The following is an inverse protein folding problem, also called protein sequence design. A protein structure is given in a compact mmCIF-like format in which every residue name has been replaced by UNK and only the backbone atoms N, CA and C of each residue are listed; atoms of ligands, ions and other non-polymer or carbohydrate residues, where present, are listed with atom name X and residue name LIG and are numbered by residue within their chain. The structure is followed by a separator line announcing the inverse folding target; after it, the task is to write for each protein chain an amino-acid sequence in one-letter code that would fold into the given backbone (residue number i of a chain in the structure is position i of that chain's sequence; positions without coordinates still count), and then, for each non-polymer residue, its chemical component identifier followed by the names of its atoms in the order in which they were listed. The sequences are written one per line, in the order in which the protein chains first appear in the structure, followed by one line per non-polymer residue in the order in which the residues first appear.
data_IF_248925518789
#
_entry.id   IF_248925518789
#
_cell.length_a   1.000
_cell.length_b   1.000
_cell.length_c   1.000
_cell.angle_alpha   90.00
_cell.angle_beta   90.00
_cell.angle_gamma   90.00
#
_symmetry.space_group_name_H-M   'P 1'
#
loop_
_entity.id
_entity.type
_entity.pdbx_description
1 polymer ?
#
# COMPACT_ATOMS: atom_id res chain seq x y z
N UNK A 1 -8.05 14.18 57.67
CA UNK A 1 -8.76 13.67 58.20
C UNK A 1 -9.40 12.59 56.85
N UNK A 2 -9.20 11.74 56.54
CA UNK A 2 -8.66 10.24 56.98
C UNK A 2 -9.67 9.60 57.28
N UNK A 3 -10.07 8.62 56.12
CA UNK A 3 -10.78 7.44 56.75
C UNK A 3 -10.44 6.36 55.71
N UNK A 4 -10.01 5.37 56.01
CA UNK A 4 -9.41 4.42 56.09
C UNK A 4 -9.93 3.20 56.24
N UNK A 5 -9.90 2.05 55.53
CA UNK A 5 -9.87 0.31 55.83
C UNK A 5 -10.91 -0.10 55.96
N UNK A 6 -10.95 -1.17 55.50
CA UNK A 6 -10.94 -2.61 56.11
C UNK A 6 -11.72 -3.38 54.98
N UNK A 7 -10.90 -4.18 54.34
CA UNK A 7 -11.33 -5.51 53.51
C UNK A 7 -10.87 -6.43 54.83
N UNK A 8 -12.45 -7.54 55.03
CA UNK A 8 -12.22 -8.83 55.26
C UNK A 8 -12.73 -9.84 55.02
N UNK A 9 -12.64 -11.46 54.83
CA UNK A 9 -12.80 -12.22 53.73
C UNK A 9 -14.01 -12.99 53.80
N UNK A 10 -13.55 -14.35 52.71
CA UNK A 10 -14.23 -15.10 52.75
C UNK A 10 -14.66 -16.47 53.38
N UNK A 11 -16.14 -16.99 53.44
CA UNK A 11 -15.27 -18.68 53.34
C UNK A 11 -15.95 -19.50 52.56
N UNK A 12 -14.67 -20.41 52.26
CA UNK A 12 -15.03 -21.49 51.13
C UNK A 12 -15.83 -22.80 51.13
N UNK A 13 -15.79 -23.28 50.69
CA UNK A 13 -16.06 -24.78 50.13
C UNK A 13 -16.89 -25.47 48.77
N UNK A 14 -17.03 -26.42 48.23
CA UNK A 14 -15.66 -26.94 47.80
C UNK A 14 -15.97 -27.84 46.03
N UNK A 15 -15.25 -27.67 45.00
CA UNK A 15 -15.23 -28.92 44.01
C UNK A 15 -15.90 -29.77 44.01
N UNK A 16 -15.86 -29.75 42.19
CA UNK A 16 -15.22 -30.88 41.50
C UNK A 16 -15.76 -30.12 39.61
N UNK A 17 -14.81 -31.00 39.06
CA UNK A 17 -13.58 -31.70 38.79
C UNK A 17 -12.89 -30.99 37.20
N UNK A 18 -12.00 -31.42 37.27
CA UNK A 18 -11.14 -30.90 36.16
C UNK A 18 -10.98 -31.82 35.01
N UNK A 19 -10.98 -31.65 33.77
CA UNK A 19 -9.97 -31.48 33.08
C UNK A 19 -9.74 -30.95 31.98
N UNK A 20 -8.29 -30.50 30.99
CA UNK A 20 -7.47 -29.58 30.69
C UNK A 20 -7.57 -29.70 29.05
N UNK A 21 -7.55 -28.80 28.25
CA UNK A 21 -6.85 -28.22 27.31
C UNK A 21 -6.83 -27.14 26.58
N UNK A 22 -5.83 -26.58 26.37
CA UNK A 22 -5.23 -25.92 25.17
C UNK A 22 -5.71 -24.63 25.31
N UNK A 23 -4.52 -23.43 26.13
CA UNK A 23 -4.40 -22.07 25.14
C UNK A 23 -3.74 -22.54 23.66
N UNK A 24 -4.40 -21.63 22.54
CA UNK A 24 -3.51 -20.98 21.66
C UNK A 24 -4.39 -20.01 21.47
N UNK A 25 -3.65 -18.69 21.81
CA UNK A 25 -4.03 -17.51 20.72
C UNK A 25 -4.11 -18.01 19.09
N UNK A 26 -5.13 -16.94 18.36
CA UNK A 26 -4.55 -16.77 16.79
C UNK A 26 -3.29 -16.75 16.33
N UNK A 27 -2.47 -17.63 16.22
CA UNK A 27 -1.03 -17.51 15.42
C UNK A 27 -1.64 -17.02 14.01
N UNK A 28 -0.64 -16.12 14.33
CA UNK A 28 -0.96 -15.30 13.09
C UNK A 28 0.16 -16.26 12.04
N UNK A 29 -0.89 -17.11 10.67
CA UNK A 29 0.11 -17.85 10.22
C UNK A 29 1.28 -17.51 9.41
N UNK A 30 1.95 -17.84 8.63
CA UNK A 30 2.84 -17.24 8.48
C UNK A 30 2.74 -16.80 6.88
N UNK A 31 3.20 -15.93 6.65
CA UNK A 31 3.60 -15.04 5.66
C UNK A 31 4.12 -15.57 4.83
N UNK A 32 3.44 -16.23 4.11
CA UNK A 32 4.40 -17.17 2.78
C UNK A 32 5.15 -16.03 1.89
N UNK A 33 6.23 -16.24 1.94
CA UNK A 33 7.19 -15.72 1.31
C UNK A 33 7.02 -16.64 -0.07
N UNK A 34 7.07 -15.77 -1.07
CA UNK A 34 6.77 -16.91 -2.48
C UNK A 34 8.10 -17.24 -2.57
N UNK A 35 7.85 -18.93 -3.27
CA UNK A 35 8.85 -19.77 -3.82
C UNK A 35 9.88 -18.86 -4.79
N UNK A 36 10.91 -18.52 -4.68
CA UNK A 36 12.15 -18.25 -5.23
C UNK A 36 13.03 -19.14 -5.55
N UNK A 37 12.31 -19.93 -7.33
CA UNK A 37 13.66 -20.39 -8.07
C UNK A 37 13.66 -19.76 -8.88
N UNK A 38 15.53 -19.92 -8.80
CA UNK A 38 15.79 -19.13 -10.25
C UNK A 38 15.62 -19.49 -11.64
N UNK A 39 14.40 -19.92 -12.30
CA UNK A 39 14.11 -20.27 -13.45
C UNK A 39 14.59 -19.35 -14.73
N UNK A 40 15.58 -19.51 -15.68
CA UNK A 40 15.85 -18.92 -16.81
C UNK A 40 15.11 -18.07 -17.82
N UNK A 41 13.94 -17.97 -17.45
CA UNK A 41 12.95 -17.02 -18.22
C UNK A 41 13.20 -15.52 -17.83
N UNK A 42 13.23 -14.50 -18.95
CA UNK A 42 13.52 -13.16 -18.73
C UNK A 42 12.79 -12.29 -17.50
N UNK A 43 13.43 -11.29 -16.93
CA UNK A 43 12.48 -11.16 -15.52
C UNK A 43 11.36 -10.65 -16.11
N UNK A 44 10.29 -10.72 -15.27
CA UNK A 44 8.84 -10.31 -15.53
C UNK A 44 8.66 -8.87 -15.59
N UNK A 45 8.18 -8.29 -16.14
CA UNK A 45 8.24 -6.51 -16.33
C UNK A 45 7.98 -5.90 -15.23
N UNK A 46 7.19 -6.47 -14.06
CA UNK A 46 7.37 -6.68 -12.52
C UNK A 46 8.77 -6.30 -11.66
N UNK A 47 9.41 -7.56 -11.83
CA UNK A 47 10.97 -7.65 -11.22
C UNK A 47 11.86 -6.56 -11.71
N UNK A 48 11.33 -6.20 -13.04
CA UNK A 48 12.02 -5.00 -13.70
C UNK A 48 11.81 -3.53 -13.23
N UNK A 49 10.72 -3.25 -13.18
CA UNK A 49 10.08 -1.77 -12.66
C UNK A 49 10.81 -2.13 -11.74
N UNK A 50 10.83 -3.18 -10.66
CA UNK A 50 11.33 -2.90 -9.12
C UNK A 50 12.94 -2.91 -9.11
N UNK A 51 13.65 -3.49 -10.19
CA UNK A 51 14.84 -3.48 -9.95
C UNK A 51 15.48 -1.46 -10.61
N UNK A 52 14.67 -1.67 -11.65
CA UNK A 52 15.09 0.43 -11.32
C UNK A 52 14.48 0.96 -10.92
N UNK A 53 13.59 0.94 -10.19
CA UNK A 53 13.28 2.05 -8.62
C UNK A 53 14.02 1.63 -7.80
N UNK A 54 14.57 0.48 -7.40
CA UNK A 54 16.35 0.34 -6.40
C UNK A 54 17.28 0.95 -6.82
N UNK A 55 17.07 1.27 -7.91
CA UNK A 55 18.76 1.41 -8.73
C UNK A 55 19.00 3.21 -8.58
N UNK A 56 17.62 3.70 -8.84
CA UNK A 56 17.38 5.18 -8.41
C UNK A 56 16.61 5.78 -7.35
N UNK A 57 17.95 6.13 -6.55
CA UNK A 57 16.64 6.76 -5.10
C UNK A 57 16.00 7.66 -5.76
N UNK A 58 15.88 8.55 -6.76
CA UNK A 58 15.46 9.60 -7.32
C UNK A 58 13.99 9.44 -7.47
N UNK A 59 13.59 8.44 -8.26
CA UNK A 59 12.54 7.95 -8.83
C UNK A 59 11.45 7.61 -7.77
N UNK A 60 10.17 8.05 -7.78
CA UNK A 60 8.94 7.67 -6.80
C UNK A 60 8.25 6.54 -7.60
N UNK A 61 7.99 6.41 -8.65
CA UNK A 61 7.61 5.19 -9.44
C UNK A 61 8.16 4.71 -10.84
N UNK A 62 8.40 3.22 -11.04
CA UNK A 62 8.46 2.85 -12.43
C UNK A 62 7.40 2.30 -13.08
N UNK A 63 7.18 2.09 -14.19
CA UNK A 63 6.26 1.19 -15.40
C UNK A 63 6.95 0.27 -16.23
N UNK A 64 7.05 -0.83 -15.99
CA UNK A 64 7.58 -1.48 -17.02
C UNK A 64 6.78 -2.50 -18.15
N UNK A 65 6.65 -2.41 -19.40
CA UNK A 65 5.96 -3.40 -20.32
C UNK A 65 6.54 -4.16 -21.32
N UNK A 66 6.54 -5.55 -21.63
CA UNK A 66 7.51 -6.05 -22.50
C UNK A 66 6.25 -6.44 -23.88
N UNK A 67 6.35 -5.96 -24.65
CA UNK A 67 5.84 -6.11 -25.72
C UNK A 67 5.59 -7.82 -26.79
N UNK A 68 4.86 -7.55 -27.29
CA UNK A 68 5.21 -9.17 -28.29
C UNK A 68 6.04 -9.52 -28.89
N UNK A 69 6.52 -8.25 -29.75
CA UNK A 69 8.36 -8.17 -30.31
C UNK A 69 9.72 -8.13 -29.27
N UNK A 70 9.18 -8.67 -28.17
CA UNK A 70 10.20 -8.65 -26.83
C UNK A 70 10.87 -7.21 -26.61
N UNK A 71 10.36 -6.19 -27.01
CA UNK A 71 10.94 -4.53 -26.72
C UNK A 71 10.10 -4.14 -25.43
N UNK A 72 11.04 -4.27 -24.73
CA UNK A 72 10.44 -3.58 -23.05
C UNK A 72 10.23 -1.77 -23.41
N UNK A 73 9.27 -1.35 -23.00
CA UNK A 73 8.76 0.16 -22.40
C UNK A 73 9.19 0.28 -21.12
N UNK A 74 10.09 1.22 -21.08
CA UNK A 74 10.01 1.85 -18.86
C UNK A 74 9.40 2.78 -18.76
N UNK A 75 8.59 2.88 -18.18
CA UNK A 75 7.90 4.80 -17.63
C UNK A 75 8.81 4.99 -16.40
N UNK A 76 9.68 6.49 -16.51
CA UNK A 76 9.80 6.17 -15.04
C UNK A 76 9.12 7.92 -14.50
N UNK A 77 8.50 7.95 -12.75
CA UNK A 77 8.39 9.03 -12.17
C UNK A 77 8.65 9.53 -11.56
N UNK A 78 9.17 10.40 -11.32
CA UNK A 78 10.14 11.34 -11.04
C UNK A 78 9.25 12.53 -9.73
N UNK A 79 9.72 12.53 -8.06
CA UNK A 79 8.83 13.30 -7.56
C UNK A 79 8.26 12.84 -6.50
N UNK A 80 7.80 13.47 -5.52
CA UNK A 80 7.08 12.87 -4.43
C UNK A 80 5.66 12.87 -4.37
N UNK A 81 5.48 11.82 -3.60
CA UNK A 81 3.93 11.10 -3.80
C UNK A 81 2.93 11.05 -4.54
N UNK A 82 2.15 11.39 -5.28
CA UNK A 82 1.23 10.59 -6.33
C UNK A 82 1.64 11.82 -7.27
N UNK A 83 2.54 12.47 -7.30
CA UNK A 83 2.73 13.69 -8.44
C UNK A 83 2.95 12.90 -9.72
N UNK A 84 4.02 12.13 -9.70
CA UNK A 84 4.55 11.49 -11.29
C UNK A 84 3.37 10.47 -11.86
N UNK A 85 2.19 10.33 -10.54
CA UNK A 85 0.88 9.79 -11.48
C UNK A 85 0.26 10.66 -12.29
N UNK A 86 0.07 11.60 -11.08
CA UNK A 86 -1.02 12.79 -11.73
C UNK A 86 -0.37 13.45 -13.49
N UNK A 87 0.92 13.66 -13.30
CA UNK A 87 1.50 13.86 -14.83
C UNK A 87 1.54 12.93 -15.77
N UNK A 88 1.63 11.55 -15.50
CA UNK A 88 1.22 10.50 -16.69
C UNK A 88 0.39 10.55 -16.97
N UNK A 89 -0.96 10.83 -16.25
CA UNK A 89 -2.70 11.16 -17.10
C UNK A 89 -2.70 12.53 -16.91
N UNK A 90 -1.67 13.51 -17.24
CA UNK A 90 -2.30 14.73 -17.50
C UNK A 90 -1.20 14.42 -19.20
N UNK A 91 -0.75 13.70 -19.13
CA UNK A 91 0.28 13.83 -20.09
C UNK A 91 -0.56 12.39 -21.39
N UNK A 92 -1.86 11.94 -20.78
CA UNK A 92 -2.73 11.30 -21.69
C UNK A 92 -2.11 9.47 -21.27
N UNK A 93 -0.63 9.06 -20.63
CA UNK A 93 -0.45 7.92 -20.78
C UNK A 93 -1.25 7.04 -19.84
N UNK A 94 -1.08 5.87 -20.61
CA UNK A 94 -2.39 4.47 -20.27
C UNK A 94 -1.10 3.58 -19.54
N UNK A 95 -1.12 2.89 -18.72
CA UNK A 95 -0.75 1.67 -18.14
C UNK A 95 -1.61 0.45 -19.14
N UNK A 96 -1.96 -0.02 -19.88
CA UNK A 96 -3.01 -0.88 -20.20
C UNK A 96 -1.49 -1.99 -20.16
N UNK A 97 -1.36 -3.10 -19.70
CA UNK A 97 -0.38 -4.40 -19.65
C UNK A 97 0.67 -3.95 -18.84
N UNK A 98 0.90 -2.70 -18.45
CA UNK A 98 2.08 -1.94 -17.62
C UNK A 98 2.01 -2.57 -16.04
N UNK A 99 2.98 -3.59 -15.96
CA UNK A 99 3.57 -3.74 -14.53
C UNK A 99 4.38 -2.66 -14.00
N UNK A 100 3.70 -1.57 -12.48
CA UNK A 100 4.31 -0.69 -12.12
C UNK A 100 5.19 -1.21 -10.63
N UNK A 101 5.88 -0.32 -10.36
CA UNK A 101 6.32 -0.11 -9.01
C UNK A 101 5.99 0.99 -8.17
N UNK A 102 6.28 1.32 -7.12
CA UNK A 102 6.26 2.17 -6.03
C UNK A 102 6.80 2.24 -4.85
N UNK A 103 7.03 3.21 -4.31
CA UNK A 103 7.72 3.51 -2.77
C UNK A 103 6.86 3.21 -1.94
N UNK A 104 5.75 3.98 -2.15
CA UNK A 104 4.63 4.04 -1.08
C UNK A 104 3.09 4.24 -1.98
N UNK A 105 2.91 3.13 -1.31
CA UNK A 105 1.33 2.86 -2.30
C UNK A 105 -0.02 2.99 -0.82
N UNK A 106 -0.36 3.99 -1.40
CA UNK A 106 -1.90 4.77 -0.53
C UNK A 106 -2.97 4.26 -1.24
N UNK A 107 -4.03 4.39 -0.61
CA UNK A 107 -5.41 4.31 -1.59
C UNK A 107 -5.74 5.63 -2.68
N UNK A 108 -5.25 6.59 -2.45
CA UNK A 108 -5.07 7.31 -3.44
C UNK A 108 -3.81 7.28 -4.17
N UNK A 109 -2.85 6.71 -3.77
CA UNK A 109 -2.05 6.20 -5.03
C UNK A 109 -2.70 4.83 -6.20
N UNK A 110 -3.23 3.78 -5.18
CA UNK A 110 -3.90 2.81 -5.52
C UNK A 110 -5.24 3.31 -7.03
N UNK A 111 -5.98 4.16 -6.44
CA UNK A 111 -7.05 4.52 -7.22
C UNK A 111 -6.47 5.33 -8.39
N UNK A 112 -5.07 6.05 -8.52
CA UNK A 112 -4.67 6.57 -9.37
C UNK A 112 -4.12 5.10 -10.21
N UNK A 113 -3.43 4.41 -9.93
CA UNK A 113 -3.22 3.22 -10.58
C UNK A 113 -3.86 2.23 -11.46
N UNK A 114 -5.60 2.26 -11.11
CA UNK A 114 -6.57 2.09 -11.52
C UNK A 114 -6.74 3.03 -12.64
N UNK A 115 -6.65 4.15 -12.17
CA UNK A 115 -7.32 5.13 -13.29
C UNK A 115 -6.46 4.94 -14.37
N UNK A 116 -5.13 4.48 -14.40
CA UNK A 116 -4.08 4.93 -15.27
C UNK A 116 -4.71 3.32 -16.09
N UNK A 117 -5.05 2.61 -15.49
CA UNK A 117 -5.08 0.85 -16.37
C UNK A 117 -3.83 -0.20 -15.70
N UNK A 118 -3.23 -0.14 -14.82
CA UNK A 118 -1.68 -0.53 -14.50
C UNK A 118 -2.86 -2.01 -14.23
N UNK A 119 -1.69 -3.34 -14.79
CA UNK A 119 -1.70 -4.22 -14.53
C UNK A 119 -1.66 -4.61 -13.36
N UNK A 120 -0.30 -4.67 -12.77
CA UNK A 120 0.16 -4.99 -11.93
C UNK A 120 1.00 -4.16 -10.69
N UNK A 121 0.56 -3.89 -9.88
CA UNK A 121 1.50 -2.93 -8.82
C UNK A 121 2.53 -3.71 -7.70
N UNK A 122 3.80 -3.34 -7.39
CA UNK A 122 4.20 -3.55 -6.33
C UNK A 122 4.84 -2.05 -5.66
N UNK A 123 4.53 -2.39 -4.63
CA UNK A 123 4.76 -1.58 -3.41
C UNK A 123 5.80 -1.44 -2.45
N UNK A 124 7.24 -0.59 -2.30
CA UNK A 124 7.93 -1.43 -0.96
C UNK A 124 7.50 -0.80 0.36
N UNK A 125 6.29 0.22 0.47
CA UNK A 125 5.25 0.28 1.62
C UNK A 125 3.88 0.18 1.10
N UNK A 126 2.77 -0.26 1.05
CA UNK A 126 1.93 -0.55 0.93
C UNK A 126 1.18 0.06 2.55
N UNK A 127 -0.29 0.36 2.27
CA UNK A 127 -1.65 0.40 3.38
C UNK A 127 -2.13 -0.63 2.80
N UNK A 128 -2.99 -1.34 3.77
CA UNK A 128 -4.16 -1.89 3.85
C UNK A 128 -5.28 -1.89 2.71
N UNK A 129 -5.77 -0.17 2.79
CA UNK A 129 -6.70 0.58 2.26
C UNK A 129 -6.15 0.34 1.19
N UNK A 130 -4.78 0.64 0.50
CA UNK A 130 -4.35 1.10 -0.47
C UNK A 130 -4.25 -0.85 -1.31
N UNK A 131 -4.18 -1.55 -0.59
CA UNK A 131 -4.10 -3.20 -1.13
C UNK A 131 -5.41 -3.29 -1.66
N UNK A 132 -6.50 -3.13 -0.85
CA UNK A 132 -7.84 -3.43 -0.99
C UNK A 132 -8.53 -2.47 -2.29
N UNK A 133 -7.95 -1.25 -2.33
CA UNK A 133 -8.67 -0.33 -3.93
C UNK A 133 -7.79 -1.39 -4.71
N UNK A 134 -6.43 -1.62 -4.98
CA UNK A 134 -5.67 -2.27 -6.12
C UNK A 134 -6.51 -3.60 -6.36
N UNK A 135 -6.91 -4.70 -5.34
CA UNK A 135 -8.10 -5.86 -5.53
C UNK A 135 -9.30 -5.45 -5.96
N UNK A 136 -9.80 -4.46 -5.62
CA UNK A 136 -11.29 -3.91 -5.71
C UNK A 136 -11.71 -3.26 -7.51
N UNK A 137 -10.24 -3.28 -8.01
CA UNK A 137 -10.29 -3.16 -9.25
C UNK A 137 -9.41 -3.70 -10.22
N UNK A 138 -9.31 -5.05 -9.54
CA UNK A 138 -8.79 -5.94 -10.45
C UNK A 138 -6.65 -5.70 -10.57
N UNK A 139 -6.34 -5.20 -10.23
CA UNK A 139 -5.27 -5.05 -9.97
C UNK A 139 -4.19 -6.05 -9.08
N UNK A 140 -3.30 -6.57 -9.97
CA UNK A 140 -2.58 -7.62 -8.91
C UNK A 140 -1.49 -6.98 -7.95
N UNK A 141 -1.11 -6.84 -6.52
CA UNK A 141 -0.67 -6.10 -5.71
C UNK A 141 0.16 -7.42 -4.96
N UNK A 142 1.49 -6.68 -4.72
CA UNK A 142 2.11 -7.02 -4.38
C UNK A 142 3.58 -5.98 -3.38
N UNK A 143 3.68 -6.36 -2.09
CA UNK A 143 4.72 -5.34 -1.08
C UNK A 143 5.86 -6.06 -0.51
N UNK A 144 6.40 -4.98 0.02
CA UNK A 144 7.80 -5.72 0.63
C UNK A 144 7.01 -5.81 2.43
N UNK A 145 6.26 -4.47 2.55
CA UNK A 145 5.72 -4.12 4.20
C UNK A 145 4.43 -3.86 3.78
N UNK A 146 3.60 -4.11 4.13
CA UNK A 146 2.01 -3.61 4.54
C UNK A 146 1.92 -3.15 5.92
N UNK A 147 1.05 -1.79 5.87
CA UNK A 147 1.00 -1.24 7.01
C UNK A 147 -0.59 -0.79 7.09
N UNK A 148 -1.19 -0.59 8.51
CA UNK A 148 -2.37 -0.25 8.42
C UNK A 148 -2.97 1.26 8.04
N UNK A 149 -1.85 2.27 7.67
CA UNK A 149 -2.22 3.69 7.23
C UNK A 149 -0.84 4.19 6.46
N UNK A 150 -1.07 4.71 5.46
CA UNK A 150 0.05 5.95 5.36
C UNK A 150 -0.10 6.98 5.79
N UNK A 151 0.94 7.03 6.90
CA UNK A 151 1.48 8.22 7.63
C UNK A 151 1.68 9.33 6.85
N UNK A 152 1.43 10.76 7.17
CA UNK A 152 2.30 12.27 7.01
C UNK A 152 3.79 12.30 6.93
N UNK A 153 4.81 13.41 6.68
CA UNK A 153 5.78 13.56 6.17
C UNK A 153 6.15 14.07 8.11
N UNK A 154 5.25 14.07 9.01
CA UNK A 154 5.53 14.82 9.92
C UNK A 154 5.50 13.63 11.15
N UNK A 155 5.04 12.27 10.85
CA UNK A 155 4.19 11.12 11.51
C UNK A 155 3.05 11.07 12.55
N UNK A 156 2.45 12.29 12.57
CA UNK A 156 1.79 12.79 13.25
C UNK A 156 0.12 12.65 12.87
N UNK A 157 -0.41 12.01 11.82
CA UNK A 157 -1.15 11.22 11.00
C UNK A 157 -1.61 10.94 9.75
N UNK A 158 -2.56 10.49 9.34
CA UNK A 158 -2.63 10.25 8.22
C UNK A 158 -2.42 10.87 7.02
N UNK A 159 -1.82 10.66 5.85
CA UNK A 159 -1.16 11.19 4.29
C UNK A 159 -2.17 11.93 4.20
N UNK A 160 -2.40 13.35 3.83
CA UNK A 160 -3.46 13.90 3.66
C UNK A 160 -4.25 13.71 2.00
N UNK A 161 -3.51 13.49 1.01
CA UNK A 161 -3.76 12.53 0.10
C UNK A 161 -4.84 11.27 0.17
N UNK A 162 -4.05 10.17 1.63
CA UNK A 162 -4.45 9.11 1.62
C UNK A 162 -6.64 9.43 2.37
N UNK A 163 -6.44 10.89 3.21
CA UNK A 163 -7.69 11.33 3.49
C UNK A 163 -8.36 11.81 2.76
N UNK A 164 -8.13 12.24 1.65
CA UNK A 164 -9.16 12.82 0.82
C UNK A 164 -9.68 11.86 -0.23
N UNK A 165 -9.49 10.76 -0.41
CA UNK A 165 -9.79 9.81 -0.76
C UNK A 165 -10.61 8.45 0.27
N UNK A 166 -10.62 8.56 1.39
CA UNK A 166 -11.02 7.58 2.39
C UNK A 166 -12.64 7.11 1.95
N UNK A 167 -13.44 7.68 1.75
CA UNK A 167 -14.94 7.62 1.32
C UNK A 167 -14.61 7.37 -0.46
N UNK A 168 -13.65 7.54 -0.92
CA UNK A 168 -13.99 7.09 -2.71
C UNK A 168 -13.51 5.66 -3.03
N UNK A 169 -14.39 5.35 -3.62
CA UNK A 169 -13.96 3.71 -4.63
C UNK A 169 -13.60 4.30 -6.17
N UNK A 170 -14.07 5.17 -6.51
CA UNK A 170 -14.27 5.17 -7.81
C UNK A 170 -12.80 6.11 -8.39
N UNK A 171 -12.22 5.56 -9.30
CA UNK A 171 -10.92 6.03 -10.10
C UNK A 171 -10.79 7.33 -10.45
N UNK A 172 -12.48 7.55 -11.44
CA UNK A 172 -12.84 8.73 -11.95
C UNK A 172 -12.57 10.29 -11.45
N UNK A 173 -13.68 9.80 -9.66
CA UNK A 173 -13.88 10.88 -8.86
C UNK A 173 -12.30 10.62 -7.82
N UNK A 174 -11.31 9.74 -8.06
CA UNK A 174 -10.42 10.29 -6.92
C UNK A 174 -9.77 11.22 -7.65
N UNK A 175 -9.45 11.00 -8.74
CA UNK A 175 -8.22 11.94 -9.58
C UNK A 175 -8.17 13.30 -9.27
N UNK A 176 -9.74 14.44 -9.22
CA UNK A 176 -9.93 15.36 -8.89
C UNK A 176 -10.08 15.87 -7.31
N UNK A 177 -9.89 14.59 -6.71
CA UNK A 177 -9.77 15.06 -5.41
C UNK A 177 -8.11 15.02 -4.79
N UNK A 178 -8.25 14.17 -5.30
CA UNK A 178 -6.19 14.55 -5.23
C UNK A 178 -5.40 15.46 -5.72
N UNK A 179 -6.01 15.66 -6.69
CA UNK A 179 -5.11 17.27 -7.43
C UNK A 179 -5.83 18.04 -6.68
N UNK A 180 -7.05 18.27 -5.84
CA UNK A 180 -7.06 19.39 -4.66
C UNK A 180 -6.56 19.54 -3.93
N UNK A 181 -6.15 18.06 -3.25
CA UNK A 181 -5.76 18.13 -1.57
C UNK A 181 -4.01 18.51 -2.19
N UNK A 182 -3.38 17.88 -3.30
CA UNK A 182 -1.98 18.09 -3.81
C UNK A 182 -1.85 19.81 -3.75
N UNK A 183 -2.74 20.47 -4.65
CA UNK A 183 -3.09 21.62 -4.90
C UNK A 183 -2.80 22.60 -3.51
N UNK A 184 -3.66 21.98 -2.08
CA UNK A 184 -3.92 22.74 -0.64
C UNK A 184 -2.36 22.31 -0.38
N UNK A 185 -1.70 21.07 -0.23
CA UNK A 185 -0.07 20.82 0.10
C UNK A 185 0.89 21.83 -0.51
N UNK A 186 0.74 22.02 -1.96
CA UNK A 186 1.39 23.16 -2.49
C UNK A 186 1.27 24.56 -2.08
N UNK A 187 0.04 25.05 -1.91
CA UNK A 187 0.27 26.23 -1.32
C UNK A 187 0.57 26.34 -0.04
N UNK A 188 0.22 25.28 1.38
CA UNK A 188 0.95 25.47 2.80
C UNK A 188 2.39 25.21 2.73
N UNK A 189 3.38 25.34 1.40
CA UNK A 189 4.41 24.99 1.51
C UNK A 189 5.41 26.24 0.90
N UNK A 190 4.65 27.56 0.59
CA UNK A 190 4.66 28.73 0.16
C UNK A 190 4.85 29.63 1.01
#
# INVERSE_FOLDING_TARGET
MSDTTTIQPAPAVPSAVASPDGTAAPTAGPATAPPTVPSADPPSDLTRAIAVLAADATLGCVACRTGDDGVTATLTGSGRGVRPLLQWLADGVRLDGFAAADRVVGKGAALLYARLGAAAVHARTMSESGRDALAAHGIAASWDVLVPTILNRAGDGMCPIERSVAGIEDPDEAEPAIRAAVAVLMAARG
#
